data_IF_829330850731
#
_entry.id   IF_829330850731
#
_cell.length_a   1.000
_cell.length_b   1.000
_cell.length_c   1.000
_cell.angle_alpha   90.00
_cell.angle_beta   90.00
_cell.angle_gamma   90.00
#
_symmetry.space_group_name_H-M   'P 1'
#
loop_
_entity.id
_entity.type
_entity.pdbx_description
1 polymer ?
#
# COMPACT_ATOMS: atom_id res chain seq x y z
N UNK A 1 -8.31 -20.72 -8.38
CA UNK A 1 -7.36 -20.90 -6.91
C UNK A 1 -7.57 -19.17 -7.17
N UNK A 2 -7.56 -19.01 -5.82
CA UNK A 2 -7.59 -17.77 -5.26
C UNK A 2 -6.18 -17.01 -4.81
N UNK A 3 -6.14 -15.85 -5.76
CA UNK A 3 -4.59 -15.04 -5.72
C UNK A 3 -4.46 -14.23 -4.43
N UNK A 4 -3.44 -13.58 -3.76
CA UNK A 4 -3.07 -12.71 -3.15
C UNK A 4 -3.69 -10.99 -3.84
N UNK A 5 -4.23 -10.88 -2.50
CA UNK A 5 -4.78 -9.54 -2.21
C UNK A 5 -3.44 -8.50 -2.12
N UNK A 6 -3.82 -7.00 -3.07
CA UNK A 6 -2.93 -5.78 -2.49
C UNK A 6 -3.67 -5.15 -1.35
N UNK A 7 -3.34 -4.58 -0.56
CA UNK A 7 -3.95 -4.01 0.62
C UNK A 7 -3.32 -2.76 0.41
N UNK A 8 -3.98 -1.53 0.36
CA UNK A 8 -3.23 0.22 -0.46
C UNK A 8 -3.85 0.93 1.42
N UNK A 9 -2.59 1.45 1.51
CA UNK A 9 -3.06 1.82 3.00
C UNK A 9 -3.29 3.25 3.16
N UNK A 10 -4.38 3.64 2.98
CA UNK A 10 -4.57 5.39 2.71
C UNK A 10 -5.26 6.24 4.10
N UNK A 11 -5.39 5.69 4.84
CA UNK A 11 -6.27 5.90 6.67
C UNK A 11 -5.10 7.26 7.50
N UNK A 12 -3.65 6.89 6.80
CA UNK A 12 -2.53 7.96 7.88
C UNK A 12 -3.50 9.40 7.73
N UNK A 13 -3.16 10.12 8.64
CA UNK A 13 -3.88 11.75 8.73
C UNK A 13 -2.57 12.70 7.66
N UNK A 14 -1.59 11.72 7.31
CA UNK A 14 -0.22 12.34 6.65
C UNK A 14 0.11 13.95 7.66
N UNK A 15 0.16 14.09 8.48
CA UNK A 15 0.43 15.17 9.41
C UNK A 15 1.77 15.46 8.83
N UNK A 16 2.86 14.86 8.70
CA UNK A 16 4.22 15.69 8.13
C UNK A 16 3.83 16.42 7.19
N UNK A 17 3.08 16.57 6.42
CA UNK A 17 2.98 17.03 5.10
C UNK A 17 2.28 18.71 5.31
N UNK A 18 2.69 19.76 5.36
CA UNK A 18 2.66 21.13 5.90
C UNK A 18 2.03 21.81 4.95
N UNK A 19 1.19 21.17 3.73
CA UNK A 19 0.07 22.13 3.02
C UNK A 19 -1.42 22.01 3.29
N UNK A 20 -1.89 22.78 3.02
CA UNK A 20 -3.50 22.64 3.03
C UNK A 20 -4.52 21.47 2.94
N UNK A 21 -3.71 20.59 1.48
CA UNK A 21 -4.43 19.59 1.23
C UNK A 21 -3.14 18.34 1.38
N UNK A 22 -4.20 17.35 1.75
CA UNK A 22 -3.72 15.66 2.22
C UNK A 22 -2.82 15.64 1.29
N UNK A 23 -1.64 14.85 2.06
CA UNK A 23 -0.36 14.45 1.05
C UNK A 23 -0.49 13.59 -0.12
N UNK A 24 -1.92 12.68 -0.13
CA UNK A 24 -2.36 11.45 -0.86
C UNK A 24 -3.36 12.43 -1.87
N UNK A 25 -3.63 13.78 -2.09
CA UNK A 25 -3.84 14.32 -3.05
C UNK A 25 -3.44 15.53 -3.57
N UNK A 26 -2.42 15.40 -3.40
CA UNK A 26 -1.18 16.41 -3.92
C UNK A 26 -1.09 15.68 -5.65
N UNK A 27 -1.22 16.83 -6.38
CA UNK A 27 -1.16 16.35 -7.49
C UNK A 27 -0.05 15.51 -8.18
N UNK A 28 -0.09 14.43 -9.10
CA UNK A 28 1.14 13.85 -9.97
C UNK A 28 0.90 13.31 -11.28
N UNK A 29 1.27 14.20 -12.31
CA UNK A 29 0.76 14.08 -13.71
C UNK A 29 -0.58 14.38 -13.64
N UNK A 30 -1.11 13.14 -14.49
CA UNK A 30 -2.46 13.25 -14.46
C UNK A 30 -3.77 12.91 -13.14
N UNK A 31 -3.07 12.78 -12.46
CA UNK A 31 -3.60 12.08 -11.12
C UNK A 31 -3.27 12.54 -9.99
N UNK A 32 -3.47 12.54 -8.68
CA UNK A 32 -2.81 12.54 -7.54
C UNK A 32 -2.00 11.41 -6.92
N UNK A 33 -1.57 11.36 -5.31
CA UNK A 33 -0.41 10.44 -5.44
C UNK A 33 -1.12 9.09 -5.34
N UNK A 34 -2.76 9.37 -4.21
CA UNK A 34 -2.94 7.91 -4.21
C UNK A 34 -3.75 7.35 -5.29
N UNK A 35 -3.99 8.23 -6.54
CA UNK A 35 -4.48 7.61 -7.80
C UNK A 35 -3.20 6.93 -8.51
N UNK A 36 -2.10 7.39 -8.57
CA UNK A 36 -1.20 6.34 -9.20
C UNK A 36 -0.48 5.36 -8.80
N UNK A 37 -1.16 5.24 -7.51
CA UNK A 37 -0.57 4.17 -6.26
C UNK A 37 -1.47 3.17 -6.71
N UNK A 38 -2.90 3.79 -6.53
CA UNK A 38 -3.95 2.71 -7.31
C UNK A 38 -3.59 2.41 -8.64
N UNK A 39 -3.84 2.78 -9.61
CA UNK A 39 -3.04 2.35 -10.81
C UNK A 39 -1.99 1.16 -10.97
N UNK A 40 -0.96 1.88 -10.38
CA UNK A 40 -0.37 0.43 -10.45
C UNK A 40 -0.27 -0.53 -9.65
N UNK A 41 -1.18 -0.80 -9.03
CA UNK A 41 -1.88 -1.58 -7.81
C UNK A 41 -2.85 -2.33 -9.03
N UNK A 42 -3.50 -1.63 -9.37
CA UNK A 42 -4.76 -2.52 -10.69
C UNK A 42 -3.64 -3.11 -11.61
N UNK A 43 -2.66 -2.34 -12.01
CA UNK A 43 -1.80 -2.80 -13.37
C UNK A 43 -1.25 -4.21 -12.95
N UNK A 44 -0.99 -4.78 -11.85
CA UNK A 44 -0.63 -6.18 -11.41
C UNK A 44 -1.92 -7.32 -11.81
N UNK A 45 -3.02 -6.84 -12.04
CA UNK A 45 -4.02 -7.49 -11.95
C UNK A 45 -4.92 -8.64 -10.93
N UNK A 46 -4.25 -8.19 -9.67
CA UNK A 46 -4.20 -8.76 -8.25
C UNK A 46 -5.62 -8.00 -7.65
N UNK A 47 -6.52 -8.44 -7.35
CA UNK A 47 -6.95 -8.14 -6.18
C UNK A 47 -6.82 -6.78 -5.34
N UNK A 48 -7.42 -5.60 -5.50
CA UNK A 48 -7.07 -4.64 -4.79
C UNK A 48 -8.22 -3.98 -3.59
N UNK A 49 -7.49 -3.96 -2.55
CA UNK A 49 -8.52 -3.22 -1.64
C UNK A 49 -7.93 -2.07 -0.95
N UNK A 50 -8.44 -0.93 -1.04
CA UNK A 50 -8.30 0.26 -0.19
C UNK A 50 -8.72 0.41 1.06
N UNK A 51 -8.27 0.66 2.02
CA UNK A 51 -8.45 1.10 3.83
C UNK A 51 -8.21 3.01 3.52
N UNK A 52 -9.11 3.50 3.47
CA UNK A 52 -8.99 4.93 3.55
C UNK A 52 -10.26 5.53 4.67
N UNK A 53 -9.86 6.90 4.56
CA UNK A 53 -10.75 7.50 5.37
C UNK A 53 -12.03 8.20 4.40
N UNK A 54 -13.26 8.49 5.61
CA UNK A 54 -14.51 9.51 4.45
C UNK A 54 -13.89 10.33 3.39
N UNK A 55 -12.48 11.10 3.70
CA UNK A 55 -11.98 12.30 3.23
C UNK A 55 -11.25 12.20 1.97
N UNK A 56 -10.74 10.78 1.71
CA UNK A 56 -9.91 10.55 0.29
C UNK A 56 -11.19 9.12 -0.19
N UNK A 57 -12.31 8.65 -0.07
CA UNK A 57 -13.32 7.83 -0.01
C UNK A 57 -13.34 7.95 -1.59
N UNK A 58 -13.75 9.13 -2.12
CA UNK A 58 -14.16 9.39 -3.08
C UNK A 58 -12.91 9.23 -4.21
N UNK A 59 -11.94 9.62 -3.95
CA UNK A 59 -10.85 9.27 -4.76
C UNK A 59 -10.51 7.79 -5.09
N UNK A 60 -10.38 6.73 -4.23
CA UNK A 60 -10.42 5.23 -4.08
C UNK A 60 -11.89 4.74 -4.96
N UNK A 61 -12.82 5.21 -4.50
CA UNK A 61 -14.42 4.82 -5.34
C UNK A 61 -14.23 5.05 -6.99
N UNK A 62 -13.31 6.61 -7.30
CA UNK A 62 -13.24 6.43 -8.79
C UNK A 62 -12.16 5.53 -9.21
N UNK A 63 -11.59 4.51 -8.59
CA UNK A 63 -10.82 3.82 -9.37
C UNK A 63 -11.07 2.50 -9.02
N UNK A 64 -11.18 1.91 -8.07
CA UNK A 64 -11.88 0.31 -7.26
C UNK A 64 -13.98 0.42 -7.25
N UNK A 65 -14.45 -0.58 -7.20
CA UNK A 65 -15.54 -0.88 -7.06
C UNK A 65 -15.29 -1.06 -5.53
N UNK A 66 -16.97 -0.01 -5.37
CA UNK A 66 -17.44 0.25 -3.94
C UNK A 66 -16.79 -0.97 -2.12
N UNK A 67 -17.40 -1.78 -2.70
CA UNK A 67 -16.94 -3.02 -1.96
C UNK A 67 -15.62 -3.10 -1.81
N UNK A 68 -14.64 -2.62 -2.19
CA UNK A 68 -13.42 -3.27 -2.30
C UNK A 68 -12.56 -1.50 -1.85
N UNK A 69 -13.10 -0.79 -1.31
CA UNK A 69 -13.11 0.15 -0.42
C UNK A 69 -13.53 0.24 0.68
N UNK A 70 -12.76 -0.03 2.05
CA UNK A 70 -12.39 -0.05 3.45
C UNK A 70 -12.46 1.37 4.20
N UNK A 71 -13.44 2.42 4.44
CA UNK A 71 -13.82 3.31 4.82
C UNK A 71 -13.32 3.26 7.08
N UNK A 72 -12.68 3.80 6.81
CA UNK A 72 -12.43 3.69 8.90
C UNK A 72 -12.71 5.25 9.08
N UNK A 73 -13.27 5.12 10.17
CA UNK A 73 -13.81 6.49 10.85
C UNK A 73 -12.15 7.63 11.17
N UNK A 74 -12.60 8.94 11.06
CA UNK A 74 -11.56 9.65 11.03
C UNK A 74 -10.86 9.65 12.19
N UNK A 75 -9.46 9.70 12.72
CA UNK A 75 -8.86 9.91 13.08
C UNK A 75 -9.58 11.58 14.62
N UNK A 76 -9.69 10.85 16.17
CA UNK A 76 -10.39 11.64 16.48
C UNK A 76 -12.13 11.63 16.67
N UNK A 77 -12.81 10.90 16.30
CA UNK A 77 -14.07 10.57 15.97
C UNK A 77 -14.37 9.54 17.05
N UNK A 78 -14.84 10.11 18.06
CA UNK A 78 -15.30 9.01 19.38
C UNK A 78 -14.38 7.77 19.91
N UNK A 79 -13.30 7.51 18.94
CA UNK A 79 -12.20 6.45 19.46
C UNK A 79 -11.31 7.15 20.18
N UNK A 80 -11.06 6.73 21.33
CA UNK A 80 -10.16 7.83 22.04
C UNK A 80 -8.46 7.55 22.10
N UNK A 81 -8.02 6.75 21.10
CA UNK A 81 -7.21 6.54 20.38
C UNK A 81 -7.45 6.43 19.06
N UNK A 82 -5.99 6.98 18.38
CA UNK A 82 -5.77 6.86 16.95
C UNK A 82 -5.72 5.57 16.76
N UNK A 83 -6.58 4.38 15.63
CA UNK A 83 -6.84 3.24 15.23
C UNK A 83 -5.71 2.64 14.72
N UNK A 84 -4.31 3.33 14.46
CA UNK A 84 -3.23 3.13 14.32
C UNK A 84 -2.84 2.34 12.45
N UNK A 85 -1.72 2.05 12.46
CA UNK A 85 -1.20 0.99 10.88
C UNK A 85 -1.88 -0.52 11.43
N UNK A 86 -1.47 -1.13 12.14
CA UNK A 86 -2.20 -2.29 12.44
C UNK A 86 -3.67 -2.80 12.64
N UNK A 87 -4.61 -1.80 12.57
CA UNK A 87 -5.84 -1.77 12.98
C UNK A 87 -6.45 -1.70 11.14
N UNK A 88 -5.41 -0.87 10.77
CA UNK A 88 -5.90 -0.34 8.94
C UNK A 88 -5.33 -1.84 7.94
N UNK A 89 -4.43 -2.23 8.42
CA UNK A 89 -3.81 -3.49 8.04
C UNK A 89 -5.36 -4.71 8.41
N UNK A 90 -5.65 -5.05 9.47
CA UNK A 90 -6.43 -5.90 10.21
C UNK A 90 -7.80 -5.83 8.93
N UNK A 91 -8.30 -4.63 8.65
CA UNK A 91 -9.58 -4.38 8.54
C UNK A 91 -9.26 -4.19 6.67
N UNK A 92 -8.48 -4.30 6.20
CA UNK A 92 -8.21 -4.81 4.78
C UNK A 92 -7.71 -6.24 4.52
N UNK A 93 -7.37 -6.73 5.64
CA UNK A 93 -6.92 -8.21 5.23
C UNK A 93 -8.32 -8.28 5.55
N UNK A 94 -9.17 -8.38 6.27
CA UNK A 94 -10.79 -8.91 7.01
C UNK A 94 -12.01 -8.87 5.38
N UNK A 95 -11.32 -7.32 4.82
CA UNK A 95 -11.97 -7.65 3.41
C UNK A 95 -11.76 -8.48 2.53
N UNK A 96 -10.79 -9.28 2.84
CA UNK A 96 -10.28 -10.27 1.28
C UNK A 96 -10.11 -11.47 2.38
N UNK A 97 -10.76 -11.90 3.50
CA UNK A 97 -10.72 -13.20 4.22
C UNK A 97 -10.08 -14.34 3.16
N UNK A 98 -10.70 -14.45 2.09
CA UNK A 98 -10.68 -15.51 1.29
C UNK A 98 -9.59 -15.26 0.48
N UNK A 99 -8.54 -14.44 0.48
CA UNK A 99 -7.17 -14.53 -0.34
C UNK A 99 -5.81 -15.54 -0.28
N UNK A 100 -5.19 -15.78 -1.05
CA UNK A 100 -4.05 -16.26 -0.94
C UNK A 100 -2.88 -15.87 -0.17
N UNK A 101 -3.05 -14.74 0.43
CA UNK A 101 -1.98 -14.02 1.03
C UNK A 101 -2.33 -12.23 0.69
N UNK A 102 -1.43 -11.64 1.72
CA UNK A 102 -1.88 -10.17 0.86
C UNK A 102 -0.53 -9.17 1.33
N UNK A 103 -0.61 -8.46 0.39
CA UNK A 103 0.56 -7.43 0.31
C UNK A 103 0.27 -5.88 0.54
N UNK A 104 0.97 -6.01 1.78
CA UNK A 104 0.43 -4.31 2.22
C UNK A 104 1.16 -3.25 1.79
N UNK A 105 0.75 -2.22 0.39
CA UNK A 105 1.13 -0.91 0.20
C UNK A 105 1.10 0.17 0.54
N UNK A 106 1.54 0.83 1.28
CA UNK A 106 1.42 2.37 1.61
C UNK A 106 0.95 3.16 0.04
N UNK A 107 -0.26 4.21 0.47
CA UNK A 107 -1.05 4.67 -0.34
C UNK A 107 0.02 5.70 -0.89
N UNK A 108 0.70 6.12 -0.13
CA UNK A 108 1.47 7.15 -0.47
C UNK A 108 3.28 6.93 -1.42
N UNK A 109 3.26 5.29 -2.01
CA UNK A 109 4.06 4.68 -2.59
C UNK A 109 3.90 4.93 -4.52
N UNK A 110 3.49 6.26 -4.67
CA UNK A 110 3.40 5.89 -6.47
C UNK A 110 3.79 5.45 -7.58
N UNK A 111 5.49 5.13 -7.12
CA UNK A 111 6.15 4.95 -7.93
C UNK A 111 6.65 3.08 -7.86
N UNK A 112 6.36 2.36 -7.04
CA UNK A 112 6.20 0.95 -7.03
C UNK A 112 5.30 0.41 -8.02
N UNK A 113 6.10 -0.61 -8.65
CA UNK A 113 5.39 -1.28 -9.73
C UNK A 113 4.74 -2.04 -10.08
N UNK A 114 3.78 -2.95 -10.63
CA UNK A 114 2.98 -3.47 -11.05
C UNK A 114 3.90 -5.27 -10.97
N UNK A 115 4.96 -5.42 -11.71
CA UNK A 115 5.92 -6.48 -11.91
C UNK A 115 6.36 -6.18 -10.00
N UNK A 116 6.83 -5.78 -9.46
CA UNK A 116 7.20 -5.93 -8.16
C UNK A 116 6.19 -6.18 -7.61
N UNK A 117 4.93 -5.79 -7.44
CA UNK A 117 3.62 -6.86 -6.94
C UNK A 117 3.69 -8.13 -7.04
N UNK A 118 4.24 -8.12 -8.15
CA UNK A 118 3.76 -9.71 -8.69
C UNK A 118 5.01 -10.49 -8.19
N UNK A 119 5.87 -9.94 -7.96
CA UNK A 119 7.21 -10.66 -7.53
C UNK A 119 6.86 -11.09 -6.15
N UNK A 120 6.73 -9.85 -5.79
CA UNK A 120 6.41 -10.45 -3.94
C UNK A 120 5.40 -10.79 -3.79
N UNK A 121 4.39 -11.28 -4.63
CA UNK A 121 3.47 -12.11 -4.52
C UNK A 121 3.78 -13.47 -4.74
N UNK A 122 4.81 -13.92 -6.06
CA UNK A 122 4.85 -15.29 -6.24
C UNK A 122 6.07 -15.98 -4.58
N UNK A 123 6.57 -14.96 -4.15
CA UNK A 123 7.20 -14.87 -2.88
C UNK A 123 6.65 -15.97 -2.10
N UNK A 124 5.27 -15.18 -1.88
CA UNK A 124 4.07 -16.30 -0.87
C UNK A 124 3.88 -17.71 -0.71
N UNK A 125 4.12 -17.86 -2.17
CA UNK A 125 4.38 -19.77 -2.48
C UNK A 125 5.15 -20.09 -1.64
N UNK A 126 6.09 -19.72 -1.33
CA UNK A 126 7.48 -20.72 -0.29
C UNK A 126 7.42 -19.88 1.03
N UNK A 127 7.35 -18.50 1.06
CA UNK A 127 7.63 -17.63 2.13
C UNK A 127 6.62 -17.32 3.42
N UNK A 128 6.45 -16.81 4.80
CA UNK A 128 5.37 -17.08 5.68
C UNK A 128 5.27 -15.05 5.26
N UNK A 129 5.99 -14.61 4.95
CA UNK A 129 6.68 -13.32 4.53
C UNK A 129 7.68 -13.17 3.55
N UNK A 130 7.00 -12.08 3.03
CA UNK A 130 7.59 -11.45 1.75
C UNK A 130 8.03 -10.24 1.62
N UNK A 131 9.32 -9.22 0.85
CA UNK A 131 9.20 -7.92 1.34
C UNK A 131 9.83 -7.57 -0.46
N UNK A 132 9.37 -6.60 -0.57
CA UNK A 132 10.08 -6.09 -1.75
C UNK A 132 11.73 -5.11 -1.44
N UNK A 133 12.97 -5.82 -2.28
CA UNK A 133 14.13 -5.09 -1.96
C UNK A 133 14.95 -4.57 -2.78
N UNK A 134 15.02 -3.50 -2.98
CA UNK A 134 15.96 -2.82 -3.80
C UNK A 134 17.74 -2.60 -3.61
N UNK A 135 18.29 -3.41 -4.30
CA UNK A 135 19.71 -3.08 -3.72
C UNK A 135 20.68 -3.24 -2.42
N UNK A 136 20.09 -4.32 -1.81
CA UNK A 136 19.88 -4.63 -0.51
C UNK A 136 18.74 -4.27 0.73
N UNK A 137 18.61 -2.93 0.23
CA UNK A 137 17.69 -2.06 1.16
C UNK A 137 16.15 -2.72 1.29
N UNK A 138 15.84 -2.56 2.40
CA UNK A 138 13.89 -3.20 2.27
C UNK A 138 13.17 -1.97 2.07
N UNK A 139 11.64 -2.49 1.15
CA UNK A 139 10.86 -1.78 0.80
C UNK A 139 9.84 -2.25 0.64
N UNK A 140 8.84 -1.40 -0.24
CA UNK A 140 7.02 -2.08 0.23
C UNK A 140 7.12 -2.70 -1.62
N UNK A 141 6.18 -3.78 -1.62
CA UNK A 141 5.04 -4.12 -0.56
C UNK A 141 5.67 -5.13 0.39
N UNK A 142 5.03 -5.17 1.38
CA UNK A 142 5.52 -6.18 2.02
C UNK A 142 3.95 -7.36 2.27
N UNK A 143 4.78 -8.32 1.93
CA UNK A 143 3.20 -9.18 1.68
C UNK A 143 3.76 -10.89 2.66
N UNK A 144 2.54 -11.07 3.23
CA UNK A 144 1.98 -12.37 4.03
C UNK A 144 1.27 -12.92 3.74
N UNK A 145 1.26 -14.70 3.58
CA UNK A 145 0.77 -15.75 3.28
C UNK A 145 -0.68 -16.19 4.31
N UNK A 146 -1.22 -16.76 3.50
CA UNK A 146 -2.87 -16.96 3.93
C UNK A 146 -2.53 -17.45 5.80
N UNK A 147 -1.56 -18.27 6.11
CA UNK A 147 -1.26 -19.15 7.02
C UNK A 147 -1.08 -17.97 8.49
N UNK A 148 -1.14 -16.73 7.91
CA UNK A 148 -0.53 -15.44 8.93
C UNK A 148 -2.08 -15.10 9.16
N UNK A 149 -3.26 -15.23 8.29
CA UNK A 149 -4.63 -13.95 8.25
C UNK A 149 -4.84 -13.63 10.15
N UNK A 150 -4.98 -15.11 10.81
CA UNK A 150 -5.41 -14.91 11.85
C UNK A 150 -4.40 -14.20 13.53
N UNK A 151 -3.48 -13.87 12.99
CA UNK A 151 -2.40 -12.82 13.33
C UNK A 151 -2.64 -11.58 13.07
N UNK A 152 -2.87 -11.58 11.36
CA UNK A 152 -3.22 -10.07 10.80
C UNK A 152 -4.20 -9.11 11.27
N UNK A 153 -5.63 -10.06 11.24
CA UNK A 153 -6.39 -9.77 11.85
C UNK A 153 -6.70 -8.75 13.13
N UNK A 154 -6.00 -9.33 14.03
CA UNK A 154 -5.87 -8.97 15.44
C UNK A 154 -4.67 -7.73 15.70
N UNK A 155 -4.03 -6.99 14.42
CA UNK A 155 -3.69 -5.95 14.68
C UNK A 155 -3.87 -4.44 15.30
N UNK A 156 -3.23 -4.04 15.86
CA UNK A 156 -3.76 -2.87 16.38
C UNK A 156 -2.58 -2.06 16.55
N UNK A 157 -2.90 -0.58 17.47
CA UNK A 157 -1.65 -0.01 17.03
C UNK A 157 -0.77 0.20 15.77
N UNK A 158 0.35 1.47 16.51
CA UNK A 158 1.28 1.86 15.11
C UNK A 158 1.84 1.26 14.75
N UNK A 159 2.74 0.02 15.41
CA UNK A 159 3.19 -0.60 14.46
C UNK A 159 3.21 -1.29 13.57
N UNK A 160 2.12 -1.70 13.56
CA UNK A 160 1.71 -2.50 11.94
C UNK A 160 1.90 -3.81 12.34
N UNK A 161 2.70 -4.39 11.02
CA UNK A 161 2.60 -5.51 10.69
C UNK A 161 4.54 -6.11 11.25
N UNK A 162 5.23 -5.34 11.87
CA UNK A 162 6.70 -5.30 11.69
C UNK A 162 6.83 -5.98 12.71
N UNK A 163 6.11 -6.90 14.23
CA UNK A 163 6.41 -7.99 14.67
C UNK A 163 6.41 -9.18 14.28
N UNK A 164 5.40 -9.21 13.47
CA UNK A 164 5.06 -10.54 12.37
C UNK A 164 6.27 -10.87 11.67
N UNK A 165 6.97 -9.81 11.02
CA UNK A 165 7.88 -9.65 10.17
C UNK A 165 9.27 -10.27 11.04
N UNK A 166 9.67 -9.95 12.23
CA UNK A 166 10.18 -10.21 13.07
C UNK A 166 10.25 -10.95 13.48
N UNK A 167 9.10 -11.84 13.43
CA UNK A 167 8.82 -13.21 14.37
C UNK A 167 8.55 -14.20 13.40
N UNK A 168 8.61 -14.16 11.40
CA UNK A 168 8.59 -15.26 10.48
C UNK A 168 9.61 -15.25 9.75
N UNK A 169 10.32 -15.90 9.40
CA UNK A 169 11.16 -16.32 8.27
C UNK A 169 10.55 -15.49 6.86
N UNK A 170 11.10 -14.11 6.82
CA UNK A 170 10.97 -13.50 5.75
C UNK A 170 11.87 -13.32 4.34
N UNK A 171 11.26 -13.06 3.67
CA UNK A 171 12.45 -13.40 2.11
C UNK A 171 12.17 -11.48 1.72
N UNK A 172 13.47 -11.26 1.45
CA UNK A 172 13.58 -9.94 0.91
C UNK A 172 13.92 -10.72 -0.61
N UNK A 173 12.88 -10.35 -1.33
CA UNK A 173 12.83 -10.18 -2.84
C UNK A 173 13.59 -9.07 -3.98
N UNK A 174 14.55 -9.18 -3.97
CA UNK A 174 15.15 -8.37 -5.45
C UNK A 174 14.78 -7.81 -6.19
N UNK A 175 14.48 -6.79 -6.43
CA UNK A 175 13.51 -5.61 -7.42
C UNK A 175 14.58 -4.64 -8.66
N UNK A 176 14.36 -4.78 -9.48
CA UNK A 176 14.77 -3.25 -10.23
C UNK A 176 14.03 -2.46 -10.32
N UNK A 177 13.10 -2.02 -9.18
CA UNK A 177 12.64 -0.50 -8.62
C UNK A 177 12.71 0.16 -7.68
N UNK A 178 13.59 1.30 -8.20
CA UNK A 178 13.63 2.24 -6.52
C UNK A 178 12.47 2.70 -6.06
N UNK A 179 11.33 2.82 -6.91
CA UNK A 179 9.79 3.15 -6.07
C UNK A 179 9.01 2.23 -4.94
N UNK A 180 10.01 1.39 -4.54
CA UNK A 180 10.04 0.62 -3.16
C UNK A 180 10.44 1.30 -2.05
N UNK A 181 11.13 2.41 -2.29
CA UNK A 181 11.88 2.99 -1.11
C UNK A 181 11.51 4.37 -0.90
N UNK A 182 10.67 4.55 -2.02
CA UNK A 182 10.22 6.24 -1.96
C UNK A 182 8.74 6.77 -1.84
N UNK A 183 8.61 7.22 -0.68
CA UNK A 183 7.48 7.29 -0.33
C UNK A 183 7.09 8.85 -0.07
N UNK A 184 5.84 9.44 -0.09
CA UNK A 184 5.94 10.69 -0.34
C UNK A 184 5.35 11.12 1.41
N UNK A 185 6.25 11.84 1.71
CA UNK A 185 5.91 12.24 3.26
C UNK A 185 5.73 13.63 3.24
N UNK A 186 6.98 14.26 2.17
CA UNK A 186 7.44 15.67 2.22
C UNK A 186 7.07 16.47 1.39
N UNK A 187 7.15 18.02 1.09
CA UNK A 187 6.94 18.24 -0.08
C UNK A 187 8.56 18.32 -1.15
N UNK A 188 9.54 17.71 -0.37
CA UNK A 188 10.81 17.37 -1.20
C UNK A 188 10.47 16.05 -1.96
N UNK A 189 9.74 14.98 -1.19
CA UNK A 189 9.49 13.79 -2.00
C UNK A 189 8.86 13.60 -3.21
N UNK A 190 7.65 14.69 -2.81
CA UNK A 190 6.86 14.82 -3.51
C UNK A 190 7.37 15.29 -5.12
N UNK A 191 8.00 16.65 -4.76
CA UNK A 191 9.56 17.22 -5.88
C UNK A 191 9.98 15.88 -6.62
N UNK A 192 10.85 14.83 -5.90
CA UNK A 192 11.61 13.61 -6.36
C UNK A 192 10.81 13.01 -7.09
N UNK A 193 9.66 12.45 -6.41
CA UNK A 193 8.67 11.48 -7.54
C UNK A 193 8.12 12.38 -8.58
N UNK A 194 7.62 13.45 -8.39
CA UNK A 194 7.61 14.14 -9.54
C UNK A 194 8.43 14.58 -10.84
N UNK A 195 9.38 14.57 -10.74
CA UNK A 195 10.89 14.43 -11.25
C UNK A 195 11.02 13.13 -12.04
N UNK A 196 11.28 11.79 -11.46
CA UNK A 196 11.13 10.33 -11.84
C UNK A 196 9.39 10.27 -13.06
N UNK A 197 8.84 11.04 -12.44
CA UNK A 197 7.15 10.35 -13.54
C UNK A 197 7.54 11.44 -14.59
N UNK A 198 8.11 12.72 -14.30
CA UNK A 198 8.64 13.07 -16.47
C UNK A 198 9.35 12.70 -17.00
N UNK A 199 10.82 11.67 -15.90
CA UNK A 199 11.81 11.30 -17.19
C UNK A 199 10.98 10.02 -17.92
N UNK A 200 9.96 9.45 -16.86
CA UNK A 200 9.54 8.22 -17.80
C UNK A 200 9.08 8.20 -18.99
N UNK A 201 9.56 7.09 -19.66
CA UNK A 201 9.27 7.50 -21.72
C UNK A 201 7.80 7.50 -21.34
N UNK A 202 7.16 8.15 -22.26
CA UNK A 202 5.72 7.78 -22.52
C UNK A 202 5.46 6.43 -23.42
N UNK A 203 5.01 4.93 -22.80
CA UNK A 203 4.70 4.18 -23.57
C UNK A 203 3.43 4.30 -24.21
N UNK A 204 3.72 5.24 -25.72
CA UNK A 204 2.86 4.89 -26.41
C UNK A 204 2.07 3.52 -26.47
N UNK A 205 0.46 3.09 -26.41
CA UNK A 205 0.26 1.99 -26.38
C UNK A 205 -0.05 1.60 -28.56
N UNK A 206 0.62 0.62 -28.54
CA UNK A 206 0.73 0.12 -29.89
C UNK A 206 -0.46 -0.56 -30.36
#
# INVERSE_FOLDING_TARGET
MSSPAVIVLAAGAGSRFGGPTHKLQQHLGTSNVLGATLRNALDSRLPVVVVTTAQLSDTARGLVAARDVVVLPAAGSAVREPLGMGYSIAAGVSARADASGWLVLPGDMPLVRASTLLAVARALDQYPVAFAQYRGRRGHPVGFAAELYSELITLTGDEGARRLVARYPAQGVEVNDEGVLLDVDTEDDLHRVRAVTRDAPVMRPN
#
